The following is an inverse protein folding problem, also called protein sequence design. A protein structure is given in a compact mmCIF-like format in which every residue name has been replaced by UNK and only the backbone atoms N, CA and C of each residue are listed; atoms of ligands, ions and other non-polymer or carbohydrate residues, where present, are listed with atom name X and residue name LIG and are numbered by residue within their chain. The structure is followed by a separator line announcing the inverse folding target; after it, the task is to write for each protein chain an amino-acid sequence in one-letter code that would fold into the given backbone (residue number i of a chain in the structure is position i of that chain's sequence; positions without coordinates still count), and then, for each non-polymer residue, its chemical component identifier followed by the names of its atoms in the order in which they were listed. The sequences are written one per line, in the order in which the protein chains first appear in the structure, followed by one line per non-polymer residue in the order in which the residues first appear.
data_IF_069007399881
#
_entry.id   IF_069007399881
#
_cell.length_a   1.000
_cell.length_b   1.000
_cell.length_c   1.000
_cell.angle_alpha   90.00
_cell.angle_beta   90.00
_cell.angle_gamma   90.00
#
_symmetry.space_group_name_H-M   'P 1'
#
loop_
_entity.id
_entity.type
_entity.pdbx_description
1 polymer ?
#
# COMPACT_ATOMS: atom_id res chain seq x y z
N UNK A 1 24.57 -9.58 -5.17
CA UNK A 1 25.08 -8.59 -3.90
C UNK A 1 24.60 -7.73 -3.96
N UNK A 2 23.08 -7.89 -3.78
CA UNK A 2 21.75 -6.37 -4.16
C UNK A 2 22.20 -5.09 -3.04
N UNK A 3 22.29 -4.36 -3.50
CA UNK A 3 22.56 -3.05 -2.96
C UNK A 3 21.09 -2.62 -1.81
N UNK A 4 20.91 -3.13 -0.71
CA UNK A 4 20.25 -3.00 -0.13
C UNK A 4 20.15 -1.20 0.51
N UNK A 5 20.54 -0.55 -0.07
CA UNK A 5 20.11 1.22 -0.26
C UNK A 5 19.32 1.36 -0.81
N UNK A 6 17.77 1.97 -0.13
CA UNK A 6 16.36 1.83 -0.73
C UNK A 6 16.39 3.09 -1.15
N UNK A 7 16.22 4.10 -0.35
CA UNK A 7 16.85 5.10 -1.39
C UNK A 7 17.48 6.34 -0.37
N UNK A 8 18.09 7.70 -1.16
CA UNK A 8 18.57 8.80 -0.30
C UNK A 8 17.56 9.63 -0.22
N UNK A 9 17.08 9.88 0.32
CA UNK A 9 15.92 10.86 0.88
C UNK A 9 16.67 12.33 1.59
N UNK A 10 16.27 13.22 1.21
CA UNK A 10 16.57 14.82 1.57
C UNK A 10 16.54 14.41 3.30
N UNK A 11 15.86 13.45 3.67
CA UNK A 11 16.29 13.58 5.38
C UNK A 11 17.04 12.17 5.51
N UNK A 12 17.78 11.46 4.58
CA UNK A 12 18.21 10.51 4.92
C UNK A 12 18.77 8.98 4.37
N UNK A 13 19.17 8.05 4.55
CA UNK A 13 19.41 7.54 4.00
C UNK A 13 18.49 6.44 4.40
N UNK A 14 17.40 5.26 3.73
CA UNK A 14 16.50 4.45 4.50
C UNK A 14 17.39 3.20 4.12
N UNK A 15 17.64 2.66 5.35
CA UNK A 15 18.59 0.99 5.43
C UNK A 15 17.84 0.33 6.39
N UNK A 16 17.62 -0.61 6.36
CA UNK A 16 17.09 -2.03 7.26
C UNK A 16 18.06 -1.79 8.44
N UNK A 17 17.88 -1.88 9.72
CA UNK A 17 18.34 -1.57 10.84
C UNK A 17 18.04 -3.61 11.33
N UNK A 18 17.64 -4.08 11.01
CA UNK A 18 17.33 -5.54 11.38
C UNK A 18 17.25 -6.25 10.67
N UNK A 19 17.67 -7.58 10.68
CA UNK A 19 17.48 -8.76 9.68
C UNK A 19 16.16 -9.17 9.10
N UNK A 20 15.03 -8.59 10.15
CA UNK A 20 14.05 -9.38 9.30
C UNK A 20 13.49 -7.75 8.67
N UNK A 21 13.58 -6.82 8.65
CA UNK A 21 13.74 -5.51 7.88
C UNK A 21 14.23 -6.43 6.74
N UNK A 22 15.57 -6.48 6.16
CA UNK A 22 16.08 -6.98 5.64
C UNK A 22 15.73 -7.92 4.56
N UNK A 23 15.18 -8.80 4.95
CA UNK A 23 14.27 -10.20 4.78
C UNK A 23 12.94 -9.38 4.20
N UNK A 24 12.27 -8.93 4.79
CA UNK A 24 10.86 -7.95 3.97
C UNK A 24 11.34 -7.48 2.92
N UNK A 25 12.57 -6.55 2.62
CA UNK A 25 13.05 -5.63 1.33
C UNK A 25 13.47 -6.98 0.53
N UNK A 26 14.00 -8.09 0.65
CA UNK A 26 14.07 -9.35 -0.03
C UNK A 26 13.30 -9.75 -0.68
N UNK A 27 12.09 -10.07 0.18
CA UNK A 27 10.97 -10.79 -0.03
C UNK A 27 10.08 -9.40 -1.00
N UNK A 28 10.09 -8.28 -1.51
CA UNK A 28 9.66 -7.66 -2.25
C UNK A 28 9.74 -7.64 -3.11
N UNK A 29 11.18 -7.76 -3.37
CA UNK A 29 12.01 -7.58 -4.35
C UNK A 29 12.22 -9.18 -6.06
N UNK A 30 11.78 -10.22 -4.99
CA UNK A 30 11.58 -11.46 -5.24
C UNK A 30 9.94 -12.00 -5.52
N UNK A 31 9.19 -11.67 -4.80
CA UNK A 31 7.91 -12.29 -5.09
C UNK A 31 7.22 -11.05 -5.10
N UNK A 32 5.87 -11.34 -6.42
CA UNK A 32 4.70 -10.29 -6.98
C UNK A 32 4.19 -9.31 -5.89
N UNK A 33 3.55 -10.59 -4.35
CA UNK A 33 2.85 -9.89 -3.63
C UNK A 33 3.87 -10.55 -2.39
N UNK A 34 4.25 -9.54 -1.42
CA UNK A 34 4.52 -9.50 -0.09
C UNK A 34 3.83 -9.03 1.05
N UNK A 35 3.42 -9.27 2.17
CA UNK A 35 2.48 -9.22 3.50
C UNK A 35 3.70 -8.82 4.54
N UNK A 36 3.44 -7.52 5.00
CA UNK A 36 4.17 -6.96 5.92
C UNK A 36 3.31 -6.84 7.51
N UNK A 37 3.88 -7.94 8.34
CA UNK A 37 3.13 -8.54 9.55
C UNK A 37 3.98 -8.29 9.97
N UNK A 38 3.45 -7.26 11.50
CA UNK A 38 3.80 -6.97 12.69
C UNK A 38 3.19 -5.82 13.70
N UNK A 39 4.31 -5.44 14.72
CA UNK A 39 4.09 -4.40 15.47
C UNK A 39 3.99 -2.93 14.85
N UNK A 40 3.31 -1.88 15.79
CA UNK A 40 3.52 -0.64 14.84
C UNK A 40 5.07 -0.35 15.27
N UNK A 41 5.40 0.71 14.40
CA UNK A 41 7.05 1.20 14.36
C UNK A 41 7.84 0.42 13.97
N UNK A 42 7.33 -1.07 13.08
CA UNK A 42 9.04 -1.92 13.18
C UNK A 42 9.05 -1.25 11.39
N UNK A 43 8.50 -0.33 10.93
CA UNK A 43 9.24 0.48 9.62
C UNK A 43 8.24 -0.38 7.93
N UNK A 44 7.39 -0.72 8.72
CA UNK A 44 6.74 -2.08 7.01
C UNK A 44 6.61 -1.26 5.79
N UNK A 45 5.80 -0.09 6.23
CA UNK A 45 5.05 0.56 5.45
C UNK A 45 6.11 1.91 5.34
N UNK A 46 7.32 2.28 5.80
CA UNK A 46 8.28 2.95 5.40
C UNK A 46 9.04 2.34 4.39
N UNK A 47 9.48 1.21 4.78
CA UNK A 47 10.24 0.37 3.98
C UNK A 47 9.82 -0.44 2.47
N UNK A 48 8.69 -0.37 2.23
CA UNK A 48 7.53 -1.08 1.27
C UNK A 48 7.58 0.56 0.50
N UNK A 49 7.02 1.63 0.76
CA UNK A 49 7.15 3.25 0.11
C UNK A 49 8.45 3.40 -0.32
N UNK A 50 9.74 3.38 0.34
CA UNK A 50 10.92 3.80 -0.04
C UNK A 50 10.85 2.84 -0.89
N UNK A 51 10.80 1.38 -0.81
CA UNK A 51 11.31 0.03 -2.27
C UNK A 51 10.38 0.51 -3.40
N UNK A 52 9.16 0.90 -3.43
CA UNK A 52 8.14 1.64 -4.18
C UNK A 52 9.31 2.52 -5.06
N UNK A 53 9.29 3.63 -4.71
CA UNK A 53 10.09 4.72 -4.82
C UNK A 53 11.62 4.34 -5.62
N UNK A 54 11.81 3.28 -5.42
CA UNK A 54 13.58 2.86 -5.92
C UNK A 54 13.14 2.85 -7.09
N UNK A 55 11.79 1.92 -7.40
CA UNK A 55 11.16 0.95 -8.30
C UNK A 55 11.22 2.11 -9.66
N UNK A 56 10.36 3.26 -8.83
CA UNK A 56 9.80 4.73 -9.36
C UNK A 56 11.09 5.16 -10.01
N UNK A 57 11.93 5.64 -9.66
CA UNK A 57 13.13 6.23 -9.79
C UNK A 57 13.85 5.68 -10.84
N UNK A 58 13.93 3.66 -10.51
CA UNK A 58 14.64 2.71 -11.71
C UNK A 58 13.68 2.72 -13.08
N UNK A 59 12.65 3.27 -12.76
CA UNK A 59 11.73 3.32 -14.31
C UNK A 59 11.27 1.94 -14.26
N UNK A 60 10.89 1.11 -12.97
CA UNK A 60 10.94 -0.32 -13.52
C UNK A 60 8.71 -0.58 -13.16
N UNK A 61 8.71 0.27 -12.53
CA UNK A 61 6.95 0.74 -12.18
C UNK A 61 6.73 2.22 -13.21
N UNK A 62 5.41 2.20 -13.50
CA UNK A 62 5.07 3.60 -14.16
C UNK A 62 4.44 3.97 -12.75
N UNK A 63 3.63 3.64 -12.04
CA UNK A 63 2.35 4.28 -11.07
C UNK A 63 2.45 3.75 -9.21
N UNK A 64 2.56 4.18 -8.45
CA UNK A 64 2.04 3.64 -7.44
C UNK A 64 0.96 3.71 -7.04
N UNK A 65 -0.22 3.06 -6.11
CA UNK A 65 -1.41 3.05 -5.77
C UNK A 65 -1.16 2.96 -3.97
N UNK A 66 -1.69 3.58 -3.48
CA UNK A 66 -1.31 3.75 -1.95
C UNK A 66 -2.85 3.92 -1.63
N UNK A 67 -3.44 2.90 -0.97
CA UNK A 67 -4.81 2.92 -0.24
C UNK A 67 -4.67 2.68 1.05
N UNK A 68 -5.68 3.22 1.89
CA UNK A 68 -5.68 3.12 3.36
C UNK A 68 -7.44 3.05 3.21
N UNK A 69 -7.37 1.81 4.11
CA UNK A 69 -9.09 1.40 4.75
C UNK A 69 -9.40 2.79 5.19
N UNK A 70 -10.61 3.41 4.92
CA UNK A 70 -11.48 4.07 5.41
C UNK A 70 -12.00 3.80 7.02
N UNK A 71 -11.77 2.78 7.85
CA UNK A 71 -11.60 2.57 8.89
C UNK A 71 -10.56 2.08 9.52
N UNK A 72 -10.08 2.89 11.07
CA UNK A 72 -9.10 2.91 11.29
C UNK A 72 -9.46 1.96 12.50
N UNK A 73 -8.77 0.85 13.34
CA UNK A 73 -8.64 -0.13 14.11
C UNK A 73 -9.70 0.72 15.36
N UNK A 74 -10.04 1.04 16.06
CA UNK A 74 -10.85 2.07 17.03
C UNK A 74 -11.65 2.88 16.69
N UNK A 75 -11.91 3.63 15.60
CA UNK A 75 -13.18 4.44 15.61
C UNK A 75 -14.59 3.51 15.50
N UNK A 76 -15.59 3.72 16.47
CA UNK A 76 -16.96 3.46 16.22
C UNK A 76 -17.53 4.26 14.80
N UNK A 77 -18.04 2.88 13.94
CA UNK A 77 -19.10 3.36 13.10
C UNK A 77 -19.54 4.34 12.64
N UNK A 78 -19.43 5.72 12.70
CA UNK A 78 -20.02 6.58 12.45
C UNK A 78 -20.60 6.69 11.30
N UNK A 79 -20.22 5.40 10.07
CA UNK A 79 -20.72 5.32 8.52
C UNK A 79 -22.57 5.03 8.62
N UNK A 80 -22.95 6.10 9.07
CA UNK A 80 -24.18 5.97 8.73
C UNK A 80 -24.90 5.89 7.17
N UNK A 81 -25.41 4.30 7.12
CA UNK A 81 -25.48 3.99 5.87
C UNK A 81 -26.47 4.74 5.30
N UNK A 82 -25.62 5.35 4.48
CA UNK A 82 -27.12 6.78 3.40
C UNK A 82 -27.17 5.37 2.44
N UNK A 83 -28.55 4.87 2.29
CA UNK A 83 -28.89 4.24 1.56
C UNK A 83 -28.66 4.32 0.06
N UNK A 84 -27.37 3.46 -0.32
CA UNK A 84 -27.36 3.21 -1.82
C UNK A 84 -28.85 2.67 -2.40
N UNK A 85 -29.59 4.25 -2.76
CA UNK A 85 -30.96 4.10 -3.45
C UNK A 85 -30.49 3.73 -4.81
N UNK A 86 -30.85 2.36 -4.95
CA UNK A 86 -30.71 1.86 -6.28
C UNK A 86 -31.83 2.54 -7.35
N UNK A 87 -31.63 3.39 -7.85
CA UNK A 87 -32.45 4.52 -8.74
C UNK A 87 -32.96 3.48 -10.18
N UNK A 88 -33.78 2.44 -9.72
CA UNK A 88 -34.52 1.46 -10.59
C UNK A 88 -35.78 1.71 -10.74
N UNK A 89 -36.56 2.70 -11.66
CA UNK A 89 -37.65 3.21 -12.32
C UNK A 89 -37.88 2.58 -12.60
N UNK A 90 -39.25 1.89 -13.47
CA UNK A 90 -39.59 0.96 -14.46
C UNK A 90 -39.49 1.12 -15.85
N UNK A 91 -39.03 0.43 -16.11
CA UNK A 91 -38.48 0.64 -17.72
C UNK A 91 -40.35 0.18 -18.34
N UNK A 92 -40.18 1.08 -19.25
CA UNK A 92 -41.17 1.92 -19.80
C UNK A 92 -41.56 0.22 -20.96
N UNK A 93 -42.04 -0.18 -20.97
CA UNK A 93 -43.25 -1.19 -21.54
C UNK A 93 -43.28 -1.18 -23.22
N UNK A 94 -42.63 -0.01 -23.58
CA UNK A 94 -43.06 -0.06 -25.08
C UNK A 94 -41.63 0.05 -25.95
N UNK A 95 -40.51 -0.68 -25.13
CA UNK A 95 -39.27 -1.08 -25.44
C UNK A 95 -39.52 -2.31 -26.32
N UNK A 96 -39.69 -3.38 -26.14
CA UNK A 96 -39.93 -4.58 -26.83
C UNK A 96 -41.30 -4.47 -27.93
#
# INVERSE_FOLDING_TARGET
MAKLLISKTKRGVIKPRTPNQAQYIANILDHDITFGVGPAGTGKTYLAVAAAVDALERQEIRRILLTRPAVEAGEKTRLSARRFKSEGGPVPASAV
#
